data_IF_346797534846
#
_entry.id   IF_346797534846
#
_cell.length_a   1.000
_cell.length_b   1.000
_cell.length_c   1.000
_cell.angle_alpha   90.00
_cell.angle_beta   90.00
_cell.angle_gamma   90.00
#
_symmetry.space_group_name_H-M   'P 1'
#
loop_
_entity.id
_entity.type
_entity.pdbx_description
1 polymer ?
#
# COMPACT_ATOMS: atom_id res chain seq x y z
N UNK A 1 -11.10 3.88 -24.06
CA UNK A 1 -11.40 3.82 -25.43
C UNK A 1 -10.79 4.66 -26.10
N UNK A 2 -11.88 6.20 -25.55
CA UNK A 2 -11.16 7.19 -26.17
C UNK A 2 -9.83 7.84 -25.87
N UNK A 3 -9.57 7.86 -24.45
CA UNK A 3 -8.04 7.96 -24.27
C UNK A 3 -6.68 7.36 -25.08
N UNK A 4 -7.74 6.02 -24.84
CA UNK A 4 -6.41 4.60 -25.24
C UNK A 4 -6.13 5.25 -26.81
N UNK A 5 -7.51 5.48 -27.99
CA UNK A 5 -6.95 5.98 -29.36
C UNK A 5 -6.30 7.24 -29.62
N UNK A 6 -6.22 8.19 -28.70
CA UNK A 6 -6.41 9.52 -28.89
C UNK A 6 -4.37 9.22 -28.56
N UNK A 7 -4.28 8.73 -27.26
CA UNK A 7 -2.74 8.51 -27.03
C UNK A 7 -1.54 6.93 -27.64
N UNK A 8 -2.16 6.00 -28.72
CA UNK A 8 -1.61 5.36 -29.04
C UNK A 8 -1.69 3.89 -28.10
N UNK A 9 -2.59 4.03 -26.86
CA UNK A 9 -2.25 2.97 -25.52
C UNK A 9 -3.20 1.47 -26.78
N UNK A 10 -2.96 0.43 -25.76
CA UNK A 10 -4.40 -0.49 -25.34
C UNK A 10 -4.88 -0.75 -24.23
N UNK A 11 -5.91 -0.82 -24.25
CA UNK A 11 -6.75 -1.20 -22.96
C UNK A 11 -6.56 -1.79 -21.55
N UNK A 12 -5.29 -2.91 -22.46
CA UNK A 12 -4.43 -3.57 -21.33
C UNK A 12 -3.62 -2.72 -21.27
N UNK A 13 -2.56 -1.68 -20.96
CA UNK A 13 -1.63 -1.05 -20.94
C UNK A 13 -2.39 -0.28 -20.11
N UNK A 14 -3.79 -0.10 -19.66
CA UNK A 14 -3.92 1.00 -18.43
C UNK A 14 -4.51 0.34 -16.95
N UNK A 15 -3.43 1.15 -16.55
CA UNK A 15 -3.85 1.05 -14.87
C UNK A 15 -4.97 1.56 -14.30
N UNK A 16 -5.42 0.86 -13.70
CA UNK A 16 -6.52 1.19 -13.12
C UNK A 16 -6.99 0.56 -11.79
N UNK A 17 -7.63 1.29 -10.97
CA UNK A 17 -8.23 0.73 -9.76
C UNK A 17 -8.99 -0.82 -9.56
N UNK A 18 -8.29 -1.82 -9.01
CA UNK A 18 -8.60 -2.69 -9.44
C UNK A 18 -9.72 -2.80 -7.61
N UNK A 19 -9.08 -1.82 -6.64
CA UNK A 19 -9.58 -2.59 -5.12
C UNK A 19 -9.45 -0.84 -4.88
N UNK A 20 -10.20 -1.37 -3.79
CA UNK A 20 -10.15 -0.09 -2.38
C UNK A 20 -10.66 -0.35 -1.56
N UNK A 21 -10.54 0.80 -0.31
CA UNK A 21 -10.63 0.58 1.06
C UNK A 21 -10.27 2.27 1.31
N UNK A 22 -11.51 2.22 2.59
CA UNK A 22 -11.41 3.34 3.10
C UNK A 22 -12.19 3.24 4.67
N UNK A 23 -11.68 3.49 5.83
CA UNK A 23 -12.16 3.88 6.76
C UNK A 23 -12.03 5.11 8.18
N UNK A 24 -12.47 5.21 8.60
CA UNK A 24 -12.16 6.22 9.94
C UNK A 24 -12.63 6.13 11.43
N UNK A 25 -11.50 6.09 12.22
CA UNK A 25 -11.63 5.83 13.33
C UNK A 25 -11.65 7.11 14.52
N UNK A 26 -12.04 7.11 15.65
CA UNK A 26 -12.02 7.80 16.70
C UNK A 26 -10.49 9.23 16.93
N UNK A 27 -10.74 10.39 16.78
CA UNK A 27 -10.07 11.06 16.61
C UNK A 27 -8.84 10.54 17.98
N UNK A 28 -9.58 10.57 19.09
CA UNK A 28 -8.53 10.14 20.44
C UNK A 28 -7.69 8.77 20.67
N UNK A 29 -6.62 8.85 21.18
CA UNK A 29 -5.89 7.57 20.90
C UNK A 29 -6.26 7.06 21.83
N UNK A 30 -6.66 7.29 22.89
CA UNK A 30 -7.19 6.23 24.13
C UNK A 30 -8.04 5.17 23.37
N UNK A 31 -9.41 5.98 22.79
CA UNK A 31 -10.18 5.35 22.62
C UNK A 31 -9.91 4.23 21.20
N UNK A 32 -8.75 4.63 20.91
CA UNK A 32 -8.33 3.82 19.58
C UNK A 32 -7.50 2.75 20.10
N UNK A 33 -6.75 2.72 21.21
CA UNK A 33 -6.04 1.87 22.09
C UNK A 33 -6.87 0.41 22.67
N UNK A 34 -7.67 1.02 23.10
CA UNK A 34 -9.05 0.40 24.27
C UNK A 34 -9.80 -0.81 22.87
N UNK A 35 -9.78 -0.21 21.93
CA UNK A 35 -10.16 -0.79 20.61
C UNK A 35 -9.37 -1.93 19.82
N UNK A 36 -7.96 -1.83 20.00
CA UNK A 36 -7.10 -2.04 19.92
C UNK A 36 -6.77 -3.60 20.44
N UNK A 37 -6.05 -4.64 20.09
CA UNK A 37 -6.26 -6.17 20.75
C UNK A 37 -7.25 -6.82 20.11
N UNK A 38 -8.25 -6.86 19.03
CA UNK A 38 -8.28 -7.33 18.02
C UNK A 38 -7.80 -8.69 17.44
N UNK A 39 -7.69 -10.09 17.44
CA UNK A 39 -6.47 -10.63 16.86
C UNK A 39 -5.10 -10.07 16.94
N UNK A 40 -4.80 -9.52 17.62
CA UNK A 40 -3.15 -9.33 17.96
C UNK A 40 -2.49 -7.77 17.02
N UNK A 41 -3.97 -7.13 16.51
CA UNK A 41 -3.38 -6.32 15.37
C UNK A 41 -3.93 -4.68 16.66
N UNK A 42 -2.53 -3.49 16.21
CA UNK A 42 -3.42 -2.49 16.52
C UNK A 42 -3.72 -1.36 15.64
N UNK A 43 -4.82 -0.83 16.07
CA UNK A 43 -5.44 -0.38 14.55
C UNK A 43 -6.63 -1.09 14.12
N UNK A 44 -7.47 -1.76 14.30
CA UNK A 44 -8.06 -2.98 13.66
C UNK A 44 -8.88 -2.01 12.16
N UNK A 45 -9.46 -1.03 12.55
CA UNK A 45 -9.50 -0.23 11.21
C UNK A 45 -8.74 -0.01 10.04
N UNK A 46 -7.70 0.46 10.39
CA UNK A 46 -6.26 0.09 9.24
C UNK A 46 -6.31 -0.81 8.64
N UNK A 47 -6.36 -2.58 9.52
CA UNK A 47 -6.31 -3.70 8.77
C UNK A 47 -7.50 -3.53 7.92
N UNK A 48 -9.01 -3.34 8.55
CA UNK A 48 -10.36 -3.13 7.62
C UNK A 48 -10.06 -2.57 6.53
N UNK A 49 -9.06 -1.45 6.12
CA UNK A 49 -9.10 -0.39 4.78
C UNK A 49 -8.29 -1.67 3.85
N UNK A 50 -6.93 -2.30 4.65
CA UNK A 50 -5.91 -3.04 3.55
C UNK A 50 -7.24 -3.93 3.29
N UNK A 51 -7.89 -5.21 4.06
CA UNK A 51 -8.31 -6.22 3.46
C UNK A 51 -9.80 -5.80 3.18
N UNK A 52 -10.29 -4.62 3.05
CA UNK A 52 -11.22 -4.21 2.07
C UNK A 52 -11.01 -3.64 0.76
N UNK A 53 -9.32 -3.05 0.36
CA UNK A 53 -9.16 -2.94 -1.04
C UNK A 53 -8.70 -4.42 -1.10
N UNK A 54 -8.31 -5.64 -1.01
CA UNK A 54 -8.06 -7.02 -1.11
C UNK A 54 -9.47 -7.17 -2.09
N UNK A 55 -10.21 -7.80 -0.79
CA UNK A 55 -11.88 -7.94 -1.49
C UNK A 55 -12.51 -8.01 -2.34
N UNK A 56 -12.12 -6.46 -2.57
CA UNK A 56 -12.83 -5.95 -3.68
C UNK A 56 -12.11 -6.11 -5.49
N UNK A 57 -10.73 -6.36 -4.80
CA UNK A 57 -9.67 -6.70 -6.23
C UNK A 57 -9.45 -8.11 -6.25
N UNK A 58 -10.59 -8.88 -5.60
CA UNK A 58 -10.75 -10.31 -5.48
C UNK A 58 -8.95 -11.19 -5.15
N UNK A 59 -8.66 -10.65 -3.83
CA UNK A 59 -7.05 -11.04 -3.83
C UNK A 59 -7.07 -11.79 -2.67
N UNK A 60 -6.61 -12.55 -2.36
CA UNK A 60 -6.38 -13.32 -0.93
C UNK A 60 -5.34 -12.65 0.19
N UNK A 61 -4.23 -11.81 -0.40
CA UNK A 61 -3.34 -11.51 0.26
C UNK A 61 -2.13 -10.72 -0.01
N UNK A 62 -1.28 -10.50 0.44
CA UNK A 62 0.19 -9.75 -0.25
C UNK A 62 0.84 -10.37 -1.03
N UNK A 63 0.92 -12.13 -1.30
CA UNK A 63 1.52 -12.71 -2.04
C UNK A 63 0.88 -12.80 -3.70
N UNK A 64 -0.01 -11.90 -3.70
CA UNK A 64 -0.55 -11.74 -4.97
C UNK A 64 -0.48 -10.06 -5.51
N UNK A 65 0.32 -9.69 -4.59
CA UNK A 65 0.87 -8.05 -5.32
C UNK A 65 2.32 -8.40 -5.45
N UNK A 66 2.79 -7.31 -6.54
CA UNK A 66 3.83 -7.35 -7.05
C UNK A 66 4.87 -6.20 -5.91
N UNK A 67 4.22 -5.20 -5.63
CA UNK A 67 5.27 -4.58 -4.76
C UNK A 67 3.72 -3.50 -3.73
N UNK A 68 4.53 -2.74 -2.78
CA UNK A 68 3.52 -1.56 -1.82
C UNK A 68 3.80 -0.61 -1.61
N UNK A 69 3.21 0.55 -1.97
CA UNK A 69 3.44 2.14 -1.69
C UNK A 69 2.91 1.91 -0.12
N UNK A 70 3.29 2.54 0.97
CA UNK A 70 2.62 2.67 2.38
C UNK A 70 3.26 3.74 3.07
N UNK A 71 2.54 4.54 3.89
CA UNK A 71 2.54 5.04 4.65
C UNK A 71 3.70 5.44 5.56
N UNK A 72 4.89 5.64 5.69
CA UNK A 72 6.06 5.76 6.44
C UNK A 72 6.36 6.62 6.93
N UNK A 73 5.52 7.35 7.35
CA UNK A 73 5.71 8.87 7.81
C UNK A 73 6.53 8.91 9.21
N UNK A 74 6.67 8.10 9.60
CA UNK A 74 8.00 7.18 10.89
C UNK A 74 8.20 5.79 10.30
N UNK A 75 9.27 5.21 10.96
CA UNK A 75 9.52 3.57 11.22
C UNK A 75 8.57 2.73 11.32
N UNK A 76 8.24 2.89 12.10
CA UNK A 76 7.20 2.38 13.07
C UNK A 76 5.66 2.28 12.42
N UNK A 77 5.40 2.83 11.58
CA UNK A 77 4.21 3.26 10.95
C UNK A 77 4.79 1.98 9.41
N UNK A 78 5.34 2.19 9.11
CA UNK A 78 5.90 1.08 7.96
C UNK A 78 6.14 -0.33 8.68
N UNK A 79 6.51 -0.69 9.96
CA UNK A 79 6.44 -2.00 10.78
C UNK A 79 5.00 -2.32 10.83
N UNK A 80 4.20 -1.36 11.28
CA UNK A 80 2.27 -1.47 11.10
C UNK A 80 1.74 -2.06 9.83
N UNK A 81 2.45 -1.24 8.73
CA UNK A 81 1.88 -1.70 7.54
C UNK A 81 2.30 -3.20 7.13
N UNK A 82 3.37 -3.62 7.39
CA UNK A 82 3.93 -5.00 7.10
C UNK A 82 3.13 -6.41 7.85
N UNK A 83 2.51 -5.60 8.78
CA UNK A 83 1.57 -6.88 9.68
C UNK A 83 0.42 -6.58 8.71
N UNK A 84 -0.31 -5.18 8.97
CA UNK A 84 -2.00 -5.28 8.05
C UNK A 84 -2.06 -5.92 6.80
N UNK A 85 -0.66 -5.52 5.87
CA UNK A 85 -0.98 -6.19 4.81
C UNK A 85 -0.82 -8.27 4.45
N UNK A 86 -0.12 -8.86 6.12
CA UNK A 86 -0.55 -9.62 5.93
C UNK A 86 0.89 -10.36 5.69
N UNK A 87 1.79 -9.46 5.48
CA UNK A 87 3.70 -10.14 5.14
C UNK A 87 4.32 -10.63 6.44
N UNK A 88 3.88 -10.19 7.49
CA UNK A 88 4.23 -10.67 8.62
C UNK A 88 2.95 -11.36 9.74
N UNK A 89 2.59 -12.07 10.40
CA UNK A 89 1.68 -11.77 11.71
C UNK A 89 1.84 -10.63 12.47
N UNK A 90 1.43 -10.19 13.44
CA UNK A 90 1.17 -9.04 13.83
C UNK A 90 2.46 -9.36 15.19
N UNK A 91 3.10 -8.23 15.58
CA UNK A 91 4.70 -8.41 16.64
C UNK A 91 5.52 -9.34 16.26
N UNK A 92 5.59 -9.38 14.70
CA UNK A 92 6.51 -9.99 13.71
C UNK A 92 7.03 -9.50 12.47
N UNK A 93 6.46 -7.96 12.32
CA UNK A 93 7.19 -7.53 11.11
C UNK A 93 8.77 -7.38 10.61
N UNK A 94 9.47 -7.45 11.65
CA UNK A 94 11.35 -7.31 11.86
C UNK A 94 11.30 -8.50 11.73
N UNK A 95 10.60 -10.09 11.12
CA UNK A 95 11.04 -11.18 10.28
C UNK A 95 10.93 -10.52 8.97
N UNK A 96 9.83 -9.64 8.64
CA UNK A 96 10.03 -9.58 7.16
C UNK A 96 11.36 -9.00 6.94
N UNK A 97 11.66 -7.97 7.52
CA UNK A 97 12.84 -7.17 7.03
C UNK A 97 14.33 -7.63 7.58
N UNK A 98 14.31 -8.72 8.26
CA UNK A 98 15.76 -9.19 8.57
C UNK A 98 15.69 -10.52 7.89
N UNK A 99 14.47 -11.05 6.68
CA UNK A 99 14.88 -11.70 5.99
C UNK A 99 14.57 -11.42 4.51
N UNK A 100 15.17 -10.01 4.81
CA UNK A 100 15.20 -9.16 3.28
C UNK A 100 13.65 -9.11 2.45
N UNK A 101 12.56 -9.43 2.71
CA UNK A 101 11.19 -9.97 2.17
C UNK A 101 10.97 -8.58 1.40
N UNK A 102 11.45 -7.34 2.10
CA UNK A 102 10.84 -6.17 1.63
C UNK A 102 11.45 -5.35 1.02
N UNK A 103 12.77 -5.50 0.59
CA UNK A 103 13.53 -5.01 -0.15
C UNK A 103 13.53 -4.89 -1.37
N UNK A 104 13.94 -3.84 -2.55
CA UNK A 104 13.68 -4.01 -3.77
C UNK A 104 13.65 -4.80 -4.65
N UNK A 105 14.81 -6.21 -3.88
CA UNK A 105 14.48 -7.19 -4.92
C UNK A 105 14.07 -8.15 -4.13
N UNK A 106 12.83 -8.52 -2.81
CA UNK A 106 12.58 -9.13 -1.73
C UNK A 106 11.27 -9.68 -2.90
N UNK A 107 10.69 -10.63 -2.27
CA UNK A 107 9.74 -10.83 -1.89
C UNK A 107 8.05 -10.11 -2.39
N UNK A 108 8.41 -9.02 -1.71
CA UNK A 108 7.26 -7.87 -1.56
C UNK A 108 7.39 -6.56 -1.35
N UNK A 109 8.80 -6.10 -2.73
CA UNK A 109 9.34 -4.84 -2.19
C UNK A 109 7.98 -3.93 -1.66
N UNK A 110 8.88 -3.14 -0.45
CA UNK A 110 8.16 -1.92 0.13
C UNK A 110 8.38 -0.32 -0.45
N UNK A 111 7.81 0.24 -0.52
CA UNK A 111 7.94 2.07 -0.93
C UNK A 111 9.37 1.66 -1.93
N UNK A 112 9.32 1.36 -3.33
CA UNK A 112 10.42 0.94 -4.10
C UNK A 112 10.66 2.21 -4.41
N UNK A 113 9.42 3.27 -4.39
CA UNK A 113 10.24 4.97 -4.76
C UNK A 113 10.85 5.67 -3.32
N UNK A 114 11.69 5.07 -2.35
CA UNK A 114 11.86 5.58 -1.52
C UNK A 114 11.36 5.76 -0.32
N UNK A 115 9.75 6.08 -0.49
CA UNK A 115 8.39 6.30 0.52
C UNK A 115 8.75 7.51 1.39
N UNK A 116 8.23 8.03 2.43
CA UNK A 116 7.97 9.24 2.89
C UNK A 116 9.26 9.85 3.17
N UNK A 117 10.05 9.05 4.11
CA UNK A 117 11.33 8.53 4.33
C UNK A 117 12.33 9.35 3.75
N UNK A 118 12.24 8.72 2.51
CA UNK A 118 13.34 9.17 1.25
C UNK A 118 13.13 10.23 0.49
N UNK A 119 12.14 10.12 -0.33
CA UNK A 119 11.44 10.99 -0.92
C UNK A 119 10.66 12.48 0.04
N UNK A 120 10.02 12.31 1.07
CA UNK A 120 9.50 13.70 1.82
C UNK A 120 8.40 13.31 1.61
N UNK A 121 7.83 14.27 2.62
CA UNK A 121 6.35 14.22 3.31
C UNK A 121 5.31 15.11 2.53
N UNK A 122 5.29 15.90 1.76
CA UNK A 122 3.83 17.13 1.24
C UNK A 122 2.64 16.34 1.77
N UNK A 123 2.24 16.29 2.86
CA UNK A 123 0.66 15.94 3.26
C UNK A 123 -0.34 15.31 2.67
N UNK A 124 -0.58 16.82 1.90
CA UNK A 124 -1.67 16.46 1.36
C UNK A 124 -1.42 15.74 -0.23
N UNK A 125 -0.10 15.67 -0.42
CA UNK A 125 -0.05 15.43 -2.48
C UNK A 125 0.60 13.93 -1.96
N UNK A 126 1.00 13.30 -0.76
CA UNK A 126 1.49 11.79 -0.68
C UNK A 126 0.59 11.03 -0.88
N UNK A 127 -0.59 11.04 -0.59
CA UNK A 127 -1.29 9.61 -1.43
C UNK A 127 -1.75 9.75 -2.61
N UNK A 128 -1.36 11.51 -3.28
CA UNK A 128 -2.09 10.96 -4.84
C UNK A 128 -0.50 10.53 -5.10
N UNK A 129 0.29 10.79 -4.97
CA UNK A 129 2.06 10.73 -5.68
C UNK A 129 1.97 9.22 -5.20
N UNK A 130 1.78 8.13 -3.71
CA UNK A 130 2.04 6.89 -3.48
C UNK A 130 0.66 6.23 -4.94
N UNK A 131 -0.32 6.93 -5.13
CA UNK A 131 -0.98 6.45 -6.40
C UNK A 131 -0.82 6.66 -7.55
N UNK A 132 0.23 7.74 -8.13
CA UNK A 132 0.88 7.83 -9.25
C UNK A 132 1.82 7.08 -9.66
N UNK A 133 2.60 6.58 -8.52
CA UNK A 133 4.03 5.84 -8.36
C UNK A 133 3.44 3.98 -8.34
N UNK A 134 2.24 3.85 -8.04
CA UNK A 134 1.56 2.62 -8.36
C UNK A 134 1.24 2.18 -9.54
N UNK A 135 0.81 3.69 -10.25
CA UNK A 135 0.51 3.53 -11.64
C UNK A 135 2.00 3.09 -12.48
N UNK A 136 3.10 4.24 -12.30
CA UNK A 136 4.40 3.92 -13.19
C UNK A 136 4.29 2.47 -12.75
N UNK A 137 4.50 1.88 -11.87
CA UNK A 137 5.09 0.73 -11.22
C UNK A 137 4.72 -0.76 -12.38
N UNK A 138 2.91 -0.28 -12.69
CA UNK A 138 2.78 -1.40 -12.98
C UNK A 138 2.12 -1.52 -14.59
N UNK A 139 3.00 0.24 -15.35
CA UNK A 139 3.03 0.40 -16.23
C UNK A 139 4.31 0.46 -16.59
N UNK A 140 5.16 -0.12 -16.35
CA UNK A 140 6.55 -0.35 -17.09
C UNK A 140 7.40 1.12 -16.71
N UNK A 141 7.04 2.66 -16.11
CA UNK A 141 7.51 3.70 -16.59
C UNK A 141 7.97 4.53 -14.96
N UNK A 142 8.25 3.28 -14.16
CA UNK A 142 9.15 3.91 -13.05
C UNK A 142 10.16 4.09 -12.64
N UNK A 143 11.31 4.21 -13.45
CA UNK A 143 12.04 4.22 -14.22
C UNK A 143 13.52 3.33 -12.96
N UNK A 144 14.19 4.29 -12.87
CA UNK A 144 15.29 3.53 -11.39
C UNK A 144 14.40 2.86 -10.71
N UNK A 145 13.18 2.75 -10.51
CA UNK A 145 12.68 2.58 -8.62
C UNK A 145 11.95 1.02 -9.43
N UNK A 146 12.27 0.73 -10.73
CA UNK A 146 10.80 0.16 -11.36
C UNK A 146 10.99 -1.47 -10.43
N UNK A 147 10.11 -1.56 -10.06
CA UNK A 147 9.86 -3.47 -9.52
C UNK A 147 9.87 -4.20 -11.10
N UNK A 148 10.40 -5.11 -11.09
CA UNK A 148 10.85 -6.34 -12.30
C UNK A 148 9.21 -7.13 -12.67
N UNK A 149 8.65 -7.07 -13.47
CA UNK A 149 7.25 -7.24 -13.93
C UNK A 149 6.08 -7.18 -13.25
N UNK A 150 6.05 -5.63 -12.43
CA UNK A 150 5.01 -5.30 -11.64
C UNK A 150 3.34 -4.63 -12.43
N UNK A 151 2.30 -5.57 -11.49
CA UNK A 151 1.33 -6.12 -12.60
C UNK A 151 0.09 -5.12 -11.83
N UNK A 152 0.70 -5.54 -10.55
CA UNK A 152 -0.32 -5.29 -8.82
C UNK A 152 0.16 -4.92 -8.46
N UNK A 153 -0.05 -3.88 -8.04
CA UNK A 153 0.33 -2.72 -6.96
C UNK A 153 -0.96 -2.50 -5.65
N UNK A 154 -0.13 -2.05 -4.67
CA UNK A 154 -1.29 -1.84 -3.44
C UNK A 154 -0.75 -0.56 -2.77
N UNK A 155 -1.24 0.55 -2.35
CA UNK A 155 -0.98 1.89 -1.51
C UNK A 155 -1.89 1.49 -0.22
N UNK A 156 -1.22 2.61 0.92
CA UNK A 156 -1.91 2.68 1.80
C UNK A 156 -1.68 4.01 2.39
N UNK A 157 -2.41 4.98 2.40
CA UNK A 157 -2.60 6.10 2.96
C UNK A 157 -3.04 6.37 4.09
N UNK A 158 -2.52 6.78 5.58
CA UNK A 158 -2.80 7.48 6.50
C UNK A 158 -3.08 9.06 7.08
N UNK A 159 -4.00 9.35 7.93
CA UNK A 159 -4.02 10.84 8.45
C UNK A 159 -4.48 10.43 10.00
N UNK A 160 -3.83 11.02 10.31
CA UNK A 160 -3.38 10.99 11.69
C UNK A 160 -2.98 9.99 12.32
N UNK A 161 -2.97 9.30 13.44
CA UNK A 161 -2.45 8.33 14.18
C UNK A 161 -3.42 7.32 13.95
N UNK A 162 -3.31 6.74 12.69
CA UNK A 162 -4.41 5.93 12.35
C UNK A 162 -6.32 5.91 12.12
N UNK A 163 -6.20 7.53 11.86
CA UNK A 163 -7.54 7.61 11.94
C UNK A 163 -8.46 8.20 10.68
N UNK A 164 -7.74 8.36 9.52
CA UNK A 164 -8.37 7.83 8.32
C UNK A 164 -7.36 7.06 8.00
N UNK A 165 -7.91 6.18 7.03
CA UNK A 165 -7.10 4.94 6.29
C UNK A 165 -7.71 4.43 5.00
N UNK A 166 -6.65 5.04 4.04
CA UNK A 166 -6.61 5.12 2.76
C UNK A 166 -5.83 3.85 1.98
N UNK A 167 -6.66 2.67 0.98
CA UNK A 167 -5.74 1.77 0.48
C UNK A 167 -6.55 1.04 -0.88
N UNK A 168 -5.41 1.57 -1.78
CA UNK A 168 -6.34 1.44 -2.77
C UNK A 168 -5.11 -0.17 -3.71
N UNK A 169 -5.54 -1.01 -4.86
CA UNK A 169 -5.21 -2.01 -5.53
C UNK A 169 -5.55 -1.41 -7.18
N UNK A 170 -3.64 -0.78 -7.75
CA UNK A 170 -3.84 -0.59 -8.59
C UNK A 170 -3.24 -1.54 -10.04
N UNK A 171 -4.16 -1.86 -10.72
CA UNK A 171 -3.46 -3.05 -11.86
C UNK A 171 -3.31 -2.53 -12.85
N UNK A 172 -2.67 -3.41 -13.82
CA UNK A 172 -2.61 -3.21 -15.56
C UNK A 172 -3.33 -4.83 -15.43
N UNK A 173 -4.31 -4.86 -17.16
CA UNK A 173 -4.22 -6.05 -17.38
C UNK A 173 -3.90 -6.66 -18.24
#
# INVERSE_FOLDING_TARGET
KAHCKNHGLSFQDLAYIKGWGHTTAPMLMATKMEKSDTNGYVFPLTRKAITDAYRRANLSGPNELDAIETHDCFSITEYMAIEHFGIADPGKAWQAIEENKIDMNGAIPINPSGGLIGQGHPVGATGVRMLLDGVRQTTETAGDMQVAGARTVATYNVGGSGTTNVSFIVSTA
#
